data_IF_785394647549
#
_entry.id   IF_785394647549
#
_cell.length_a   1.000
_cell.length_b   1.000
_cell.length_c   1.000
_cell.angle_alpha   90.00
_cell.angle_beta   90.00
_cell.angle_gamma   90.00
#
_symmetry.space_group_name_H-M   'P 1'
#
loop_
_entity.id
_entity.type
_entity.pdbx_description
1 polymer ?
#
# COMPACT_ATOMS: atom_id res chain seq x y z
N UNK A 1 -17.79 20.73 -2.94
CA UNK A 1 -17.63 20.62 -1.68
C UNK A 1 -16.47 19.77 -1.80
N UNK A 2 -15.04 19.70 -0.60
CA UNK A 2 -14.32 19.01 -0.61
C UNK A 2 -14.27 17.87 -0.17
N UNK A 3 -13.87 16.77 -1.13
CA UNK A 3 -14.07 15.52 -0.91
C UNK A 3 -12.55 15.28 0.05
N UNK A 4 -12.39 13.84 0.50
CA UNK A 4 -11.32 13.00 1.30
C UNK A 4 -10.61 11.85 0.63
N UNK A 5 -9.59 11.55 0.32
CA UNK A 5 -9.08 10.04 0.76
C UNK A 5 -9.25 9.78 2.06
N UNK A 6 -9.29 8.71 2.30
CA UNK A 6 -9.72 7.64 4.08
C UNK A 6 -8.17 8.69 4.83
N UNK A 7 -7.05 8.41 4.37
CA UNK A 7 -6.04 7.96 4.43
C UNK A 7 -5.75 9.62 4.83
N UNK A 8 -6.54 10.80 3.65
CA UNK A 8 -6.13 12.36 4.08
C UNK A 8 -6.97 12.72 4.99
N UNK A 9 -7.86 12.10 5.45
CA UNK A 9 -9.17 12.50 6.48
C UNK A 9 -8.97 11.84 7.94
N UNK A 10 -8.09 10.35 7.91
CA UNK A 10 -7.63 10.35 8.77
C UNK A 10 -6.35 11.09 9.68
N UNK A 11 -5.90 11.89 9.23
CA UNK A 11 -4.68 12.49 9.40
C UNK A 11 -4.92 13.81 9.32
N UNK A 12 -5.64 14.39 9.05
CA UNK A 12 -6.32 15.85 8.77
C UNK A 12 -7.23 16.08 10.07
N UNK A 13 -8.39 14.99 10.49
CA UNK A 13 -9.62 15.29 11.47
C UNK A 13 -9.24 15.27 12.52
N UNK A 14 -9.37 16.25 13.48
CA UNK A 14 -9.01 16.20 15.35
C UNK A 14 -9.61 15.21 15.84
N UNK A 15 -8.48 14.70 16.55
CA UNK A 15 -9.05 13.64 17.35
C UNK A 15 -8.73 14.09 19.16
N UNK A 16 -9.48 13.07 19.56
CA UNK A 16 -9.30 13.42 21.14
C UNK A 16 -7.84 12.81 21.74
N UNK A 17 -7.76 13.06 22.83
CA UNK A 17 -6.07 12.97 23.15
C UNK A 17 -6.00 11.20 23.53
N UNK A 18 -5.01 10.53 22.77
CA UNK A 18 -5.31 9.27 22.52
C UNK A 18 -5.99 8.08 21.56
N UNK A 19 -6.80 9.30 20.60
CA UNK A 19 -7.27 9.14 19.58
C UNK A 19 -8.81 8.67 19.60
N UNK A 20 -9.11 8.75 18.52
CA UNK A 20 -10.66 8.13 18.93
C UNK A 20 -10.43 5.90 19.10
N UNK A 21 -9.16 5.53 18.78
CA UNK A 21 -9.19 4.02 19.03
C UNK A 21 -7.53 4.36 19.73
N UNK A 22 -7.67 4.10 20.89
CA UNK A 22 -6.77 4.56 21.32
C UNK A 22 -5.35 2.85 21.44
N UNK A 23 -4.40 3.31 20.87
CA UNK A 23 -3.10 2.28 20.76
C UNK A 23 -3.21 1.49 21.84
N UNK A 24 -3.72 1.53 23.11
CA UNK A 24 -3.31 0.97 24.42
C UNK A 24 -4.42 -0.03 24.58
N UNK A 25 -5.46 -0.19 23.60
CA UNK A 25 -6.73 -0.93 23.61
C UNK A 25 -6.14 -2.47 22.82
N UNK A 26 -5.29 -2.15 21.68
CA UNK A 26 -4.98 -3.22 21.14
C UNK A 26 -3.79 -4.50 21.51
N UNK A 27 -3.42 -5.14 21.58
CA UNK A 27 -2.50 -6.15 21.60
C UNK A 27 -1.33 -5.95 20.70
N UNK A 28 -0.29 -6.10 21.23
CA UNK A 28 0.84 -5.95 20.13
C UNK A 28 1.71 -6.93 20.31
N UNK A 29 2.22 -7.45 19.11
CA UNK A 29 2.71 -8.83 18.98
C UNK A 29 4.18 -8.33 17.88
N UNK A 30 5.42 -8.73 18.59
CA UNK A 30 6.32 -8.53 17.42
C UNK A 30 6.65 -9.88 17.06
N UNK A 31 6.88 -9.65 15.85
CA UNK A 31 7.24 -11.04 14.82
C UNK A 31 9.05 -10.78 14.40
N UNK A 32 9.61 -11.46 15.29
CA UNK A 32 10.84 -11.59 14.96
C UNK A 32 11.58 -12.53 14.19
N UNK A 33 12.81 -12.35 13.07
CA UNK A 33 13.21 -13.28 12.14
C UNK A 33 14.69 -13.09 11.92
N UNK A 34 15.20 -12.74 13.27
CA UNK A 34 16.66 -12.25 13.11
C UNK A 34 17.24 -11.53 11.99
N UNK A 35 16.55 -11.01 11.59
CA UNK A 35 17.22 -9.94 10.10
C UNK A 35 16.89 -8.21 11.09
N UNK A 36 17.50 -7.59 10.33
CA UNK A 36 17.27 -5.72 10.56
C UNK A 36 17.90 -5.27 8.91
N UNK A 37 16.67 -4.21 9.30
CA UNK A 37 16.51 -3.26 7.91
C UNK A 37 18.20 -2.77 7.96
N UNK A 38 18.50 -1.90 6.45
CA UNK A 38 19.86 -1.42 6.70
C UNK A 38 18.82 0.04 6.95
N UNK A 39 20.25 1.06 7.10
CA UNK A 39 19.70 2.41 7.48
C UNK A 39 20.08 3.01 6.47
N UNK A 40 20.74 2.70 4.84
CA UNK A 40 21.02 3.65 4.04
C UNK A 40 20.04 3.59 2.90
N UNK A 41 18.88 3.60 2.78
CA UNK A 41 17.61 3.97 2.16
C UNK A 41 17.90 4.85 1.07
N UNK A 42 17.92 4.94 -0.09
CA UNK A 42 18.09 6.36 -1.16
C UNK A 42 16.96 6.83 -1.80
N UNK A 43 15.80 6.20 -1.95
CA UNK A 43 14.85 6.61 -2.46
C UNK A 43 13.49 7.00 -1.86
N UNK A 44 12.44 7.65 -1.72
CA UNK A 44 11.34 8.17 -1.38
C UNK A 44 10.90 6.95 -0.81
N UNK A 45 10.39 6.77 0.74
CA UNK A 45 9.68 6.06 1.56
C UNK A 45 8.56 5.53 1.03
N UNK A 46 7.97 6.72 0.61
CA UNK A 46 6.85 6.11 -0.24
C UNK A 46 6.62 5.52 -1.31
N UNK A 47 7.88 5.56 -2.32
CA UNK A 47 8.10 4.38 -3.24
C UNK A 47 8.16 3.01 -2.53
N UNK A 48 9.28 3.13 -1.86
CA UNK A 48 9.36 1.97 -0.85
C UNK A 48 8.46 0.95 -0.69
N UNK A 49 7.36 1.49 -0.12
CA UNK A 49 6.20 1.35 0.78
C UNK A 49 4.64 0.75 -0.29
N UNK A 50 4.60 1.35 -1.90
CA UNK A 50 4.58 1.14 -2.75
C UNK A 50 4.96 -0.41 -3.71
N UNK A 51 5.92 -0.07 -3.76
CA UNK A 51 7.10 -1.31 -3.95
C UNK A 51 6.76 -2.43 -3.14
N UNK A 52 6.59 -2.55 -1.85
CA UNK A 52 6.24 -3.47 -1.00
C UNK A 52 5.26 -4.03 -1.12
N UNK A 53 4.03 -3.08 -1.23
CA UNK A 53 2.72 -3.80 -1.28
C UNK A 53 2.73 -4.28 -2.21
N UNK A 54 2.72 -3.64 -3.65
CA UNK A 54 2.48 -4.60 -5.30
C UNK A 54 3.05 -5.58 -5.26
N UNK A 55 4.38 -5.78 -4.88
CA UNK A 55 5.50 -7.04 -5.67
C UNK A 55 5.11 -8.09 -3.99
N UNK A 56 4.24 -7.55 -2.60
CA UNK A 56 3.94 -8.80 -2.07
C UNK A 56 2.50 -9.29 -2.40
N UNK A 57 1.90 -8.47 -2.98
CA UNK A 57 0.76 -9.09 -3.94
C UNK A 57 0.92 -10.22 -4.69
N UNK A 58 2.06 -9.49 -5.61
CA UNK A 58 2.52 -10.62 -6.57
C UNK A 58 3.53 -11.88 -6.26
N UNK A 59 3.83 -11.63 -5.42
CA UNK A 59 4.81 -12.93 -4.89
C UNK A 59 4.04 -14.12 -4.22
N UNK A 60 3.10 -13.55 -3.45
CA UNK A 60 2.25 -14.40 -2.80
C UNK A 60 1.09 -15.03 -3.96
N UNK A 61 1.47 -14.20 -4.54
CA UNK A 61 0.29 -15.40 -5.72
C UNK A 61 -0.98 -14.62 -6.09
N UNK A 62 -1.30 -13.26 -5.33
CA UNK A 62 -2.59 -12.75 -4.76
C UNK A 62 -3.45 -12.01 -6.34
N UNK A 63 -2.51 -11.14 -6.98
CA UNK A 63 -2.70 -10.68 -8.26
C UNK A 63 -1.54 -10.98 -9.22
N UNK A 64 -1.67 -10.98 -10.40
CA UNK A 64 -1.05 -10.85 -11.38
C UNK A 64 -0.59 -9.43 -11.78
N UNK A 65 0.79 -9.81 -12.95
CA UNK A 65 1.90 -7.73 -12.37
C UNK A 65 0.63 -6.71 -12.83
N UNK A 66 -0.07 -7.03 -14.21
CA UNK A 66 -0.92 -5.77 -14.67
C UNK A 66 -1.76 -5.43 -13.32
N UNK A 67 -2.59 -6.44 -13.10
CA UNK A 67 -3.26 -5.65 -11.45
C UNK A 67 -2.52 -5.18 -10.59
N UNK A 68 -1.44 -6.03 -10.20
CA UNK A 68 -0.55 -4.83 -8.68
C UNK A 68 -0.16 -4.14 -9.09
N UNK A 69 0.41 -3.76 -10.61
CA UNK A 69 0.81 -2.28 -10.52
C UNK A 69 -0.46 -1.54 -11.45
N UNK A 70 -1.43 -1.65 -11.43
CA UNK A 70 -2.54 -0.67 -12.22
C UNK A 70 -2.36 0.19 -12.16
N UNK A 71 -2.46 1.32 -10.81
CA UNK A 71 -2.14 2.79 -10.48
C UNK A 71 -0.74 2.98 -11.31
N UNK A 72 0.31 2.41 -11.29
CA UNK A 72 1.58 2.82 -11.88
C UNK A 72 1.21 2.98 -13.00
N UNK A 73 1.12 1.73 -13.80
CA UNK A 73 0.47 1.93 -15.21
C UNK A 73 -0.41 3.35 -15.98
N UNK A 74 -1.41 3.43 -15.22
CA UNK A 74 -1.93 4.51 -15.53
C UNK A 74 -1.35 5.67 -14.89
N UNK A 75 -0.81 5.82 -13.77
CA UNK A 75 0.63 6.97 -13.79
C UNK A 75 1.50 6.83 -15.06
N UNK A 76 2.00 6.30 -15.36
CA UNK A 76 2.66 5.99 -16.53
C UNK A 76 1.87 6.61 -18.14
N UNK A 77 0.37 6.11 -18.23
CA UNK A 77 -0.10 6.28 -19.57
C UNK A 77 -0.25 7.85 -18.91
N UNK A 78 -0.39 8.49 -17.88
CA UNK A 78 -0.91 10.06 -17.65
C UNK A 78 0.59 10.87 -17.63
N UNK A 79 1.68 10.48 -17.37
CA UNK A 79 2.46 11.13 -17.57
C UNK A 79 3.40 11.31 -19.07
N UNK A 80 2.33 10.13 -20.40
CA UNK A 80 3.03 10.46 -21.73
C UNK A 80 4.14 9.32 -21.74
N UNK A 81 4.12 8.60 -20.90
CA UNK A 81 5.21 7.37 -20.89
C UNK A 81 5.00 5.79 -21.11
N UNK A 82 3.54 5.12 -21.64
CA UNK A 82 2.75 4.14 -21.54
C UNK A 82 3.55 3.29 -21.98
N UNK A 83 4.56 3.17 -22.74
CA UNK A 83 5.43 2.20 -23.29
C UNK A 83 6.73 1.95 -21.86
N UNK A 84 7.36 2.58 -21.19
CA UNK A 84 7.90 2.49 -20.37
C UNK A 84 7.43 2.30 -19.30
N UNK A 85 6.17 2.09 -18.95
CA UNK A 85 5.06 1.48 -18.23
C UNK A 85 5.11 -0.31 -18.25
N UNK A 86 5.01 -0.51 -19.51
CA UNK A 86 5.02 -1.51 -20.06
C UNK A 86 6.25 -2.53 -20.08
N UNK A 87 7.09 -1.57 -20.50
CA UNK A 87 8.79 -2.45 -20.26
C UNK A 87 8.89 -2.56 -19.10
N UNK A 88 9.00 -1.52 -18.06
CA UNK A 88 9.38 -1.55 -16.80
C UNK A 88 8.56 -2.91 -16.17
N UNK A 89 7.04 -3.25 -16.76
CA UNK A 89 6.11 -4.31 -16.10
C UNK A 89 7.22 -5.70 -16.56
N UNK A 90 7.36 -5.64 -17.82
CA UNK A 90 7.60 -6.56 -18.43
C UNK A 90 9.29 -7.27 -17.64
N UNK A 91 9.52 -6.54 -16.96
CA UNK A 91 11.13 -6.31 -16.49
C UNK A 91 10.52 -7.33 -14.83
N UNK A 92 9.80 -7.46 -14.58
CA UNK A 92 8.95 -8.05 -13.07
C UNK A 92 8.93 -9.29 -13.29
N UNK A 93 9.68 -10.34 -12.58
CA UNK A 93 9.66 -11.83 -12.55
C UNK A 93 10.03 -12.16 -11.20
N UNK A 94 10.24 -11.25 -10.17
CA UNK A 94 10.74 -12.05 -8.63
C UNK A 94 11.07 -10.91 -7.47
N UNK A 95 11.84 -11.30 -7.24
CA UNK A 95 12.58 -10.91 -5.92
C UNK A 95 13.84 -10.70 -6.10
N UNK A 96 14.57 -10.80 -7.32
CA UNK A 96 15.97 -9.71 -7.77
C UNK A 96 16.09 -8.63 -7.94
N UNK A 97 17.47 -8.36 -7.84
CA UNK A 97 17.75 -6.92 -7.71
C UNK A 97 17.42 -6.33 -9.15
N UNK A 98 17.08 -6.71 -10.14
CA UNK A 98 16.69 -6.32 -11.58
C UNK A 98 15.43 -5.87 -11.52
N UNK A 99 14.31 -7.03 -10.96
CA UNK A 99 13.03 -6.78 -10.76
C UNK A 99 12.82 -5.44 -9.91
N UNK A 100 13.48 -6.15 -8.82
CA UNK A 100 13.07 -4.75 -7.81
C UNK A 100 13.36 -3.44 -7.99
N UNK A 101 14.31 -3.39 -8.70
CA UNK A 101 14.70 -2.00 -9.35
C UNK A 101 13.52 -1.62 -10.48
N UNK A 102 13.11 -2.06 -11.02
CA UNK A 102 12.10 -2.24 -11.94
C UNK A 102 10.56 -1.73 -11.64
N UNK A 103 10.54 -2.41 -10.32
CA UNK A 103 9.16 -2.44 -9.64
C UNK A 103 9.19 -1.12 -9.20
N UNK A 104 10.16 -0.80 -8.35
CA UNK A 104 10.75 0.61 -7.86
C UNK A 104 10.43 2.13 -8.79
N UNK A 105 11.17 1.93 -9.93
CA UNK A 105 11.05 2.56 -11.47
C UNK A 105 9.54 2.85 -11.92
N UNK A 106 8.54 1.69 -11.51
CA UNK A 106 7.40 1.54 -12.03
C UNK A 106 6.44 2.44 -11.20
N UNK A 107 6.40 2.04 -9.50
CA UNK A 107 5.93 2.49 -8.53
C UNK A 107 5.98 4.22 -8.91
N UNK A 108 7.14 4.69 -8.88
CA UNK A 108 7.22 5.49 -8.75
C UNK A 108 6.34 7.05 -9.69
N UNK A 109 5.68 6.19 -10.49
CA UNK A 109 4.95 6.88 -11.74
C UNK A 109 3.22 6.81 -11.08
N UNK A 110 3.00 6.35 -10.13
CA UNK A 110 1.91 6.69 -8.97
C UNK A 110 1.47 7.55 -8.63
N UNK A 111 2.42 8.70 -8.58
CA UNK A 111 2.09 9.92 -8.52
C UNK A 111 1.74 10.86 -9.28
N UNK A 112 1.62 10.13 -10.56
CA UNK A 112 0.92 11.38 -11.64
C UNK A 112 -0.38 10.46 -11.77
N UNK A 113 -0.80 9.49 -11.54
CA UNK A 113 -2.23 9.16 -11.04
C UNK A 113 -2.66 9.75 -10.10
N UNK A 114 -2.08 9.92 -8.66
CA UNK A 114 -2.90 10.58 -7.66
C UNK A 114 -3.03 12.14 -7.63
N UNK A 115 -1.86 12.75 -8.28
CA UNK A 115 -1.79 13.83 -7.94
C UNK A 115 -2.05 14.84 -9.59
N UNK A 116 -2.87 15.40 -9.68
CA UNK A 116 -2.97 16.44 -10.85
C UNK A 116 -2.18 17.27 -11.05
N UNK A 117 -1.15 17.92 -10.29
CA UNK A 117 -0.07 18.56 -10.20
C UNK A 117 1.04 17.93 -10.65
N UNK A 118 1.33 16.58 -10.70
CA UNK A 118 2.37 15.94 -11.51
C UNK A 118 2.31 15.91 -12.70
N UNK A 119 1.56 16.41 -13.48
CA UNK A 119 1.34 16.13 -14.97
C UNK A 119 2.21 16.93 -15.45
N UNK A 120 2.93 18.33 -15.01
CA UNK A 120 3.65 19.30 -15.58
C UNK A 120 5.19 19.08 -15.12
N UNK A 121 5.65 17.87 -14.49
CA UNK A 121 6.71 17.56 -13.58
C UNK A 121 7.37 16.13 -14.98
N UNK A 122 8.53 16.52 -15.16
CA UNK A 122 8.82 15.10 -15.91
C UNK A 122 9.62 13.56 -15.12
N UNK A 123 9.01 12.51 -15.14
CA UNK A 123 8.87 11.52 -14.93
C UNK A 123 10.83 11.68 -14.63
N UNK A 124 11.01 11.36 -12.96
CA UNK A 124 12.11 10.70 -12.97
C UNK A 124 12.35 9.18 -12.22
N UNK A 125 12.81 8.59 -12.61
CA UNK A 125 12.91 7.11 -12.29
C UNK A 125 13.62 6.97 -10.95
N UNK A 126 13.80 6.31 -9.93
CA UNK A 126 14.74 6.34 -8.90
C UNK A 126 15.81 5.13 -9.26
N UNK A 127 17.10 5.46 -8.62
CA UNK A 127 17.63 3.81 -9.13
C UNK A 127 18.00 3.63 -7.68
N UNK A 128 17.21 2.53 -6.52
CA UNK A 128 17.51 1.83 -5.33
C UNK A 128 19.10 1.54 -5.32
N UNK A 129 19.68 1.64 -4.44
CA UNK A 129 21.21 1.57 -3.81
C UNK A 129 20.84 -0.34 -3.24
N UNK A 130 21.93 -1.12 -3.12
CA UNK A 130 22.38 -2.17 -2.31
C UNK A 130 21.06 -2.23 -1.23
N UNK A 131 21.60 -1.79 0.03
CA UNK A 131 20.79 -1.37 1.26
C UNK A 131 19.31 -1.35 0.97
N UNK A 132 18.22 -0.14 0.02
CA UNK A 132 17.62 -0.32 -0.67
C UNK A 132 16.68 -1.38 -1.14
N UNK A 133 17.03 -2.13 -2.05
CA UNK A 133 16.72 -2.92 -2.45
C UNK A 133 16.50 -4.75 -1.15
N UNK A 134 17.78 -4.63 -1.17
CA UNK A 134 17.76 -5.50 0.33
C UNK A 134 16.13 -5.40 1.46
N UNK A 135 16.36 -4.13 2.09
CA UNK A 135 15.06 -3.54 3.18
C UNK A 135 13.78 -4.05 2.04
N UNK A 136 13.57 -3.85 0.58
CA UNK A 136 12.60 -4.04 0.19
C UNK A 136 12.50 -5.49 -0.11
N UNK A 137 12.99 -6.28 0.01
CA UNK A 137 12.93 -7.67 -0.51
C UNK A 137 12.59 -7.99 0.90
N UNK A 138 12.87 -7.88 2.12
CA UNK A 138 13.20 -8.54 3.44
C UNK A 138 11.23 -8.14 3.58
N UNK A 139 11.39 -6.93 3.48
CA UNK A 139 10.18 -6.63 3.86
C UNK A 139 9.02 -7.38 3.21
N UNK A 140 9.00 -7.64 1.96
CA UNK A 140 7.83 -8.62 0.87
C UNK A 140 8.12 -10.09 1.91
N UNK A 141 9.45 -10.44 2.03
CA UNK A 141 9.65 -11.86 2.29
C UNK A 141 8.77 -11.58 3.82
N UNK A 142 8.86 -10.60 4.66
CA UNK A 142 8.18 -10.72 5.67
C UNK A 142 6.59 -10.54 5.50
N UNK A 143 6.02 -10.14 4.37
CA UNK A 143 4.74 -9.78 4.36
C UNK A 143 4.31 -10.95 3.53
N UNK A 144 4.49 -11.64 2.83
CA UNK A 144 4.69 -13.43 2.01
C UNK A 144 4.03 -14.51 3.33
N UNK A 145 5.43 -14.36 4.12
CA UNK A 145 5.42 -14.93 5.24
C UNK A 145 3.95 -14.59 6.51
N UNK A 146 3.63 -13.10 6.45
CA UNK A 146 2.69 -13.20 7.45
C UNK A 146 1.19 -13.73 6.81
N UNK A 147 1.21 -13.20 5.51
CA UNK A 147 -0.26 -13.42 4.42
C UNK A 147 -0.34 -14.79 4.40
N UNK A 148 0.88 -15.99 4.22
CA UNK A 148 0.45 -17.19 4.65
C UNK A 148 0.50 -17.83 5.96
N UNK A 149 0.87 -17.07 7.27
CA UNK A 149 0.46 -17.18 8.49
C UNK A 149 -1.19 -17.39 9.00
N UNK A 150 -1.68 -16.15 8.30
CA UNK A 150 -2.82 -15.35 8.69
C UNK A 150 -3.55 -15.22 7.97
N UNK A 151 -3.52 -16.00 6.42
CA UNK A 151 -4.80 -16.14 5.62
C UNK A 151 -5.36 -17.50 5.65
N UNK A 152 -6.51 -17.81 5.01
CA UNK A 152 -6.39 -17.13 3.33
C UNK A 152 -6.68 -15.42 3.30
N UNK A 153 -5.93 -15.02 2.17
CA UNK A 153 -6.45 -13.80 1.88
C UNK A 153 -7.51 -13.73 0.94
N UNK A 154 -8.71 -13.33 1.05
CA UNK A 154 -9.89 -13.18 0.23
C UNK A 154 -10.26 -12.27 -0.51
N UNK A 155 -9.40 -11.26 -0.45
CA UNK A 155 -9.02 -9.92 -0.88
C UNK A 155 -8.26 -8.91 -0.79
N UNK A 156 -7.94 -8.31 -2.10
CA UNK A 156 -6.50 -7.81 -1.73
C UNK A 156 -6.99 -6.39 -2.49
N UNK A 157 -6.36 -5.35 -2.49
CA UNK A 157 -6.40 -3.79 -3.18
C UNK A 157 -7.95 -3.63 -3.24
N UNK A 158 -8.80 -3.47 -2.56
CA UNK A 158 -10.65 -3.27 -2.40
C UNK A 158 -10.56 -2.14 -2.25
N UNK A 159 -11.66 -1.54 -2.70
CA UNK A 159 -12.50 -0.20 -2.32
C UNK A 159 -13.54 -0.70 -1.61
N UNK A 160 -14.41 -0.19 -1.05
CA UNK A 160 -15.44 0.59 -0.35
C UNK A 160 -16.67 1.18 -1.26
N UNK A 161 -16.63 0.78 -2.26
CA UNK A 161 -17.93 1.58 -2.96
C UNK A 161 -19.11 1.02 -1.91
N UNK A 162 -20.23 2.46 -2.16
CA UNK A 162 -21.48 1.99 -1.73
C UNK A 162 -21.29 2.88 -0.12
N UNK A 163 -20.38 2.49 0.32
CA UNK A 163 -20.10 3.03 1.86
C UNK A 163 -19.01 4.53 1.50
N UNK A 164 -19.16 5.27 0.40
CA UNK A 164 -18.23 6.38 0.76
C UNK A 164 -19.06 7.17 1.05
N UNK A 165 -18.71 8.60 1.63
CA UNK A 165 -19.51 9.92 2.24
C UNK A 165 -19.49 11.58 1.33
N UNK A 166 -20.31 11.82 1.54
CA UNK A 166 -19.81 13.41 0.84
C UNK A 166 -18.67 14.03 1.05
N UNK A 167 -18.10 13.61 2.47
CA UNK A 167 -16.70 13.96 2.98
C UNK A 167 -15.77 13.40 2.47
N UNK A 168 -15.78 11.86 2.74
CA UNK A 168 -14.64 10.86 2.17
C UNK A 168 -15.26 10.05 1.19
N UNK A 169 -14.82 10.11 0.06
CA UNK A 169 -14.86 9.79 -1.20
C UNK A 169 -13.82 8.54 -2.13
N UNK A 170 -12.94 8.39 -1.29
CA UNK A 170 -12.15 7.61 -1.85
C UNK A 170 -11.14 6.98 -0.56
N UNK A 171 -10.33 5.58 -0.71
CA UNK A 171 -10.03 4.66 -0.14
C UNK A 171 -9.63 3.53 -0.50
N UNK A 172 -8.17 2.95 -0.39
CA UNK A 172 -8.34 1.61 -0.75
C UNK A 172 -7.83 0.65 0.43
N UNK A 173 -8.67 -0.36 0.50
CA UNK A 173 -7.86 -1.06 2.08
C UNK A 173 -6.97 -2.06 1.27
N UNK A 174 -5.91 -2.65 2.07
CA UNK A 174 -4.81 -3.46 1.89
C UNK A 174 -5.04 -5.20 1.71
N UNK A 175 -5.77 -6.05 2.50
CA UNK A 175 -6.29 -6.84 2.77
C UNK A 175 -7.61 -7.07 3.59
N UNK A 176 -8.19 -8.16 3.12
CA UNK A 176 -9.20 -9.03 3.83
C UNK A 176 -8.92 -10.84 3.99
N UNK A 177 -8.86 -10.79 5.41
CA UNK A 177 -9.24 -12.20 5.50
C UNK A 177 -10.68 -12.77 5.68
N UNK A 178 -10.86 -14.24 6.09
CA UNK A 178 -12.32 -14.53 6.30
C UNK A 178 -12.83 -13.74 7.46
N UNK A 179 -11.89 -13.27 8.70
CA UNK A 179 -12.83 -12.30 9.58
C UNK A 179 -12.05 -11.22 9.99
N UNK A 180 -11.01 -11.00 9.42
CA UNK A 180 -9.98 -9.81 9.56
C UNK A 180 -9.69 -8.85 8.65
N UNK A 181 -9.61 -7.70 9.22
CA UNK A 181 -9.30 -6.34 7.72
C UNK A 181 -7.78 -6.49 8.29
N UNK A 182 -7.09 -5.73 7.50
CA UNK A 182 -5.46 -5.22 7.53
C UNK A 182 -5.15 -4.24 6.80
N UNK A 183 -4.41 -3.86 7.15
CA UNK A 183 -3.75 -2.58 6.90
C UNK A 183 -2.24 -2.55 7.14
N UNK A 184 -1.47 -2.38 6.24
CA UNK A 184 -0.03 -3.06 6.30
C UNK A 184 0.79 -1.23 6.04
N UNK A 185 1.48 -1.09 7.32
CA UNK A 185 2.41 0.03 6.87
C UNK A 185 3.31 -0.16 7.28
N UNK A 186 4.33 -0.16 5.83
CA UNK A 186 6.12 -0.25 5.81
C UNK A 186 6.53 1.30 6.80
N UNK A 187 6.51 1.36 8.04
CA UNK A 187 7.27 2.24 8.49
C UNK A 187 8.21 1.79 9.74
N UNK A 188 9.32 2.96 10.11
CA UNK A 188 10.16 2.31 10.76
C UNK A 188 9.36 2.96 12.28
N UNK A 189 8.23 3.85 12.26
CA UNK A 189 8.24 4.30 13.77
C UNK A 189 6.50 3.39 13.90
N UNK A 190 6.50 3.17 15.36
CA UNK A 190 5.00 2.51 15.67
C UNK A 190 3.45 3.31 15.08
N UNK A 191 2.69 2.34 15.28
CA UNK A 191 1.77 3.23 14.35
C UNK A 191 1.16 4.22 15.35
N UNK A 192 0.12 4.95 14.91
CA UNK A 192 -0.43 6.44 15.44
C UNK A 192 -1.51 5.98 15.63
N UNK A 193 -2.34 7.45 16.28
CA UNK A 193 -3.96 7.23 16.47
C UNK A 193 -4.64 7.50 15.01
N UNK A 194 -3.75 8.07 14.29
CA UNK A 194 -4.38 8.16 12.45
C UNK A 194 -4.18 6.80 11.70
N UNK A 195 -3.51 5.83 12.25
CA UNK A 195 -3.54 4.34 11.49
C UNK A 195 -4.63 3.72 12.13
N UNK A 196 -5.01 3.95 13.35
CA UNK A 196 -6.18 3.10 14.02
C UNK A 196 -7.21 3.65 13.42
N UNK A 197 -7.53 5.24 13.22
CA UNK A 197 -8.96 6.09 12.56
C UNK A 197 -8.94 5.40 10.88
N UNK A 198 -7.89 5.55 10.46
CA UNK A 198 -8.01 4.74 8.99
C UNK A 198 -8.55 3.24 8.97
N UNK A 199 -8.01 2.21 9.77
CA UNK A 199 -8.68 0.99 10.10
C UNK A 199 -10.42 1.15 10.28
N UNK A 200 -10.60 2.03 11.58
CA UNK A 200 -11.93 1.78 11.99
C UNK A 200 -12.77 2.92 10.59
N UNK A 201 -12.04 3.76 9.98
CA UNK A 201 -12.95 4.26 8.94
C UNK A 201 -13.31 3.31 7.70
N UNK A 202 -12.13 2.20 7.42
CA UNK A 202 -12.11 1.67 6.58
C UNK A 202 -13.42 0.08 6.69
N UNK A 203 -13.53 -0.35 8.48
CA UNK A 203 -14.42 -1.07 8.78
C UNK A 203 -15.52 -0.64 8.99
N UNK A 204 -16.21 0.91 9.23
CA UNK A 204 -16.79 1.16 9.31
C UNK A 204 -18.14 1.52 7.47
N UNK A 205 -16.69 1.86 6.72
CA UNK A 205 -17.38 2.45 5.42
C UNK A 205 -17.69 0.59 4.70
N UNK A 206 -16.75 -0.35 4.83
CA UNK A 206 -17.01 -1.72 4.44
C UNK A 206 -18.35 -2.38 4.59
N UNK A 207 -18.88 -2.17 6.11
CA UNK A 207 -19.95 -2.52 6.54
C UNK A 207 -21.28 -1.59 6.00
N UNK A 208 -20.93 -0.72 5.43
CA UNK A 208 -22.06 0.13 4.38
C UNK A 208 -21.57 0.00 3.05
N UNK A 209 -20.57 -0.99 2.46
CA UNK A 209 -20.27 -0.85 0.91
C UNK A 209 -21.09 -2.42 0.34
N UNK A 210 -21.03 -1.94 -1.22
CA UNK A 210 -21.75 -2.96 -1.48
C UNK A 210 -21.07 -4.47 -1.76
N UNK A 211 -19.43 -4.53 -1.10
CA UNK A 211 -18.40 -5.25 -0.98
C UNK A 211 -18.91 -6.53 0.27
N UNK A 212 -19.77 -7.97 -0.24
CA UNK A 212 -20.52 -8.94 0.59
C UNK A 212 -18.98 -9.59 1.40
N UNK A 213 -18.34 -9.40 1.50
CA UNK A 213 -16.83 -9.42 2.10
C UNK A 213 -16.63 -9.27 3.49
N UNK A 214 -17.26 -7.64 4.01
CA UNK A 214 -17.41 -7.19 4.92
C UNK A 214 -18.47 -7.97 5.70
N UNK A 215 -19.17 -8.68 5.33
CA UNK A 215 -20.56 -9.01 6.60
C UNK A 215 -20.03 -10.07 7.79
N UNK A 216 -18.88 -10.73 7.18
CA UNK A 216 -18.13 -11.53 8.59
C UNK A 216 -17.22 -11.15 9.06
N UNK A 217 -16.59 -9.63 8.88
CA UNK A 217 -15.63 -9.24 9.62
C UNK A 217 -16.16 -8.58 10.94
#
# INVERSE_FOLDING_TARGET
MFTYSVTKRAKTVQQPRGGYLPLSWFAQHTLEDGFSLKAAENIPASIIGQTVDYMSRLVAGLEVPEHAFQVSLFGAMMAGCPHRGAELLSQIHGLDDASLSAACKLSSYDAYFRSPNMKAVHPVEPEPNHDTLFNIRLMITRMVRFLSEYGPVIKSGFTMDGGYTDIVSSGDGDFLTEDTLWDVKTSKFPPKSSDTLQVLMYYIMGKHSWNDCFQTI
#
